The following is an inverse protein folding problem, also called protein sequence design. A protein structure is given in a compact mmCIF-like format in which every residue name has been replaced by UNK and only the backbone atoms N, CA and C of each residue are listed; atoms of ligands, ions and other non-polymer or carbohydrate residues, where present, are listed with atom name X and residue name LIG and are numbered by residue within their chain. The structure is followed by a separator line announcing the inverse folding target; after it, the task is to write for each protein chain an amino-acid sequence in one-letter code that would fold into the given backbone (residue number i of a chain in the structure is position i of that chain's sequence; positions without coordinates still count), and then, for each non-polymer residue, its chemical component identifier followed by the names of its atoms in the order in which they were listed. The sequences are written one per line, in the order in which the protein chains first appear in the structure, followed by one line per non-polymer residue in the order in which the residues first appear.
data_IF_646458385388
#
_entry.id   IF_646458385388
#
_cell.length_a   1.000
_cell.length_b   1.000
_cell.length_c   1.000
_cell.angle_alpha   90.00
_cell.angle_beta   90.00
_cell.angle_gamma   90.00
#
_symmetry.space_group_name_H-M   'P 1'
#
loop_
_entity.id
_entity.type
_entity.pdbx_description
1 polymer ?
#
# COMPACT_ATOMS: atom_id res chain seq x y z
N UNK A 1 -7.37 3.61 10.25
CA UNK A 1 -6.46 3.03 11.26
C UNK A 1 -5.52 2.33 10.70
N UNK A 2 -4.26 2.06 10.96
CA UNK A 2 -3.10 1.54 10.07
C UNK A 2 -2.12 0.54 11.17
N UNK A 3 -1.67 -0.64 11.42
CA UNK A 3 -1.20 -0.84 12.44
C UNK A 3 0.20 -1.33 11.88
N UNK A 4 1.07 -0.77 12.84
CA UNK A 4 2.60 -1.03 12.50
C UNK A 4 3.15 -2.37 13.26
N UNK A 5 4.95 -2.45 12.82
CA UNK A 5 5.82 -3.12 13.80
C UNK A 5 6.67 -2.79 13.37
N UNK A 6 8.16 -2.83 14.40
CA UNK A 6 9.03 -2.14 14.10
C UNK A 6 9.48 -2.22 12.33
N UNK A 7 9.11 -3.49 11.95
CA UNK A 7 9.77 -3.55 10.51
C UNK A 7 8.64 -3.18 9.62
N UNK A 8 7.46 -2.86 10.12
CA UNK A 8 6.77 -2.15 8.89
C UNK A 8 5.93 -0.68 9.56
N UNK A 9 7.13 0.25 9.65
CA UNK A 9 6.82 1.18 10.45
C UNK A 9 6.38 2.50 8.86
N UNK A 10 5.81 3.48 9.31
CA UNK A 10 5.43 4.79 7.54
C UNK A 10 6.30 6.01 8.52
N UNK A 11 6.53 6.43 7.71
CA UNK A 11 7.34 8.01 8.04
C UNK A 11 6.28 8.51 7.29
N UNK A 12 6.63 10.69 7.14
CA UNK A 12 6.23 11.58 6.60
C UNK A 12 5.73 11.31 5.30
N UNK A 13 7.13 10.39 4.49
CA UNK A 13 6.75 10.00 3.20
C UNK A 13 6.05 9.50 2.48
N UNK A 14 5.27 8.56 3.31
CA UNK A 14 4.03 7.94 2.74
C UNK A 14 3.15 8.45 2.69
N UNK A 15 2.83 9.15 3.52
CA UNK A 15 1.84 10.47 3.90
C UNK A 15 1.29 11.80 2.96
N UNK A 16 3.11 11.61 2.35
CA UNK A 16 3.11 13.12 1.23
C UNK A 16 2.84 12.31 0.00
N UNK A 17 2.92 10.89 -0.26
CA UNK A 17 3.06 10.36 -0.99
C UNK A 17 1.49 10.29 -1.30
N UNK A 18 0.79 9.57 -0.35
CA UNK A 18 -1.14 9.50 -0.73
C UNK A 18 -1.59 11.22 -0.56
N UNK A 19 -1.07 11.71 -0.17
CA UNK A 19 -2.22 13.05 -0.89
C UNK A 19 -1.51 13.84 -2.27
N UNK A 20 -0.73 13.53 -2.72
CA UNK A 20 0.28 13.49 -3.98
C UNK A 20 0.11 13.11 -5.08
N UNK A 21 -0.48 11.82 -5.11
CA UNK A 21 -1.27 10.57 -5.63
C UNK A 21 -2.90 10.28 -5.27
N UNK A 22 -3.53 11.28 -4.62
CA UNK A 22 -4.58 10.64 -4.08
C UNK A 22 -5.58 10.61 -4.96
N UNK A 23 -6.39 9.70 -5.33
CA UNK A 23 -7.61 8.80 -6.10
C UNK A 23 -8.65 9.98 -6.17
N UNK A 24 -9.57 10.12 -6.78
CA UNK A 24 -10.58 10.37 -7.09
C UNK A 24 -11.58 9.55 -6.08
N UNK A 25 -12.56 9.67 -5.68
CA UNK A 25 -13.95 8.81 -4.39
C UNK A 25 -13.50 7.35 -5.02
N UNK A 26 -14.07 7.09 -6.78
CA UNK A 26 -14.73 5.95 -7.34
C UNK A 26 -13.50 5.07 -7.86
N UNK A 27 -12.06 6.01 -7.96
CA UNK A 27 -11.39 5.43 -8.99
C UNK A 27 -10.64 4.52 -9.06
N UNK A 28 -10.44 3.96 -9.80
CA UNK A 28 -9.63 2.14 -9.33
C UNK A 28 -8.26 2.67 -9.19
N UNK A 29 -7.63 2.43 -7.37
CA UNK A 29 -6.59 2.68 -7.27
C UNK A 29 -5.41 1.76 -7.09
N UNK A 30 -4.36 1.48 -7.01
CA UNK A 30 -3.36 0.36 -6.66
C UNK A 30 -2.21 0.94 -5.90
N UNK A 31 -1.52 0.65 -4.76
CA UNK A 31 -0.53 0.81 -3.60
C UNK A 31 0.11 -0.16 -4.02
N UNK A 32 1.11 0.36 -4.69
CA UNK A 32 2.54 -0.70 -5.13
C UNK A 32 3.32 -0.36 -3.75
N UNK A 33 3.92 -1.90 -3.03
CA UNK A 33 4.63 -1.62 -2.24
C UNK A 33 4.16 -1.00 -1.12
N UNK A 34 3.14 -2.04 -0.44
CA UNK A 34 2.05 -1.34 0.12
C UNK A 34 2.59 -1.07 1.98
N UNK A 35 3.66 -1.98 2.02
CA UNK A 35 3.88 -2.21 3.75
C UNK A 35 2.47 -2.88 4.00
N UNK A 36 2.70 -1.90 5.47
CA UNK A 36 1.53 -2.34 6.17
C UNK A 36 0.06 -1.65 6.11
N UNK A 37 0.53 -1.06 4.49
CA UNK A 37 -1.35 -0.71 3.73
C UNK A 37 -1.29 1.25 4.46
N UNK A 38 0.12 2.07 4.59
CA UNK A 38 -0.52 2.99 5.02
C UNK A 38 -1.09 4.16 3.98
N UNK A 39 -0.74 3.96 2.77
CA UNK A 39 -1.45 4.94 1.31
C UNK A 39 -2.74 4.23 0.97
N UNK A 40 -2.84 3.11 1.13
CA UNK A 40 -4.27 2.78 1.08
C UNK A 40 -5.31 3.21 2.26
N UNK A 41 -4.78 2.91 3.38
CA UNK A 41 -5.77 3.33 4.40
C UNK A 41 -5.72 5.16 4.83
N UNK A 42 -4.79 5.81 4.36
CA UNK A 42 -4.57 7.11 4.22
C UNK A 42 -5.47 7.33 2.88
N UNK A 43 -5.89 7.13 2.26
CA UNK A 43 -6.70 7.67 0.96
C UNK A 43 -7.63 7.27 1.55
N UNK A 44 -8.64 5.70 2.01
CA UNK A 44 -9.80 5.48 2.37
C UNK A 44 -10.19 6.63 3.52
N UNK A 45 -9.31 7.02 4.33
CA UNK A 45 -9.44 8.34 5.28
C UNK A 45 -9.64 9.57 4.99
N UNK A 46 -9.29 9.59 3.43
CA UNK A 46 -9.74 10.42 3.01
C UNK A 46 -10.86 10.89 2.01
N UNK A 47 -11.19 10.04 2.17
CA UNK A 47 -13.06 9.51 1.21
C UNK A 47 -12.62 8.23 0.14
N UNK A 48 -11.85 7.90 -0.35
CA UNK A 48 -11.48 6.90 -1.07
C UNK A 48 -12.40 6.05 -1.33
N UNK A 49 -13.35 5.25 -1.72
CA UNK A 49 -14.11 4.57 -1.86
C UNK A 49 -14.10 3.40 -3.27
N UNK A 50 -13.38 3.69 -3.98
CA UNK A 50 -13.26 2.99 -5.31
C UNK A 50 -12.30 1.32 -4.91
N UNK A 51 -12.23 0.67 -5.53
CA UNK A 51 -11.48 -0.67 -5.56
C UNK A 51 -10.25 -0.25 -5.24
N UNK A 52 -9.31 -0.60 -4.38
CA UNK A 52 -8.08 -0.74 -4.43
C UNK A 52 -7.37 -1.48 -3.95
N UNK A 53 -6.08 -2.24 -4.69
CA UNK A 53 -5.28 -3.25 -4.41
C UNK A 53 -4.01 -2.80 -3.63
N UNK A 54 -3.79 -3.22 -2.83
CA UNK A 54 -2.53 -2.57 -1.84
C UNK A 54 -1.76 -4.43 -1.97
N UNK A 55 0.00 -3.95 -2.63
CA UNK A 55 0.35 -5.05 -3.35
C UNK A 55 1.62 -4.85 -2.49
N UNK A 56 1.99 -6.06 -1.72
CA UNK A 56 2.61 -6.02 -0.79
C UNK A 56 4.03 -7.34 -0.78
N UNK A 57 5.15 -7.42 -1.32
CA UNK A 57 6.17 -8.65 -1.27
C UNK A 57 6.15 -9.04 -0.24
N UNK A 58 6.06 -8.35 1.28
CA UNK A 58 6.77 -9.29 2.21
C UNK A 58 4.94 -9.85 3.07
N UNK A 59 5.31 -10.97 3.49
CA UNK A 59 3.83 -11.55 3.91
C UNK A 59 3.52 -10.91 5.15
N UNK A 60 4.51 -10.62 6.12
CA UNK A 60 3.80 -9.80 7.47
C UNK A 60 3.40 -8.35 6.94
N UNK A 61 3.65 -7.52 6.40
CA UNK A 61 3.14 -6.74 6.44
C UNK A 61 2.14 -6.75 5.45
N UNK A 62 1.52 -7.49 4.65
CA UNK A 62 0.35 -7.80 4.20
C UNK A 62 -0.34 -8.11 5.45
N UNK A 63 -0.11 -9.16 5.94
CA UNK A 63 -1.24 -9.17 7.07
C UNK A 63 -1.45 -8.46 8.00
N UNK A 64 -0.78 -7.42 8.34
CA UNK A 64 -1.49 -6.42 9.21
C UNK A 64 -2.53 -5.96 8.47
N UNK A 65 -1.99 -5.55 6.83
CA UNK A 65 -2.94 -4.72 6.19
C UNK A 65 -4.35 -5.55 6.33
N UNK A 66 -4.12 -6.74 6.36
CA UNK A 66 -5.41 -7.70 5.99
C UNK A 66 -6.53 -7.53 7.50
N UNK A 67 -5.22 -7.46 8.49
CA UNK A 67 -5.94 -7.31 9.78
C UNK A 67 -6.82 -6.00 10.04
N UNK A 68 -6.21 -5.13 9.78
CA UNK A 68 -6.62 -3.88 9.80
C UNK A 68 -8.02 -3.59 8.68
N UNK A 69 -8.05 -4.46 7.43
CA UNK A 69 -9.11 -4.24 6.61
C UNK A 69 -10.51 -5.18 7.05
N UNK A 70 -9.99 -5.94 8.05
CA UNK A 70 -10.74 -6.81 8.59
C UNK A 70 -11.44 -6.19 9.78
N UNK A 71 -10.97 -5.79 10.52
CA UNK A 71 -11.28 -5.22 11.78
C UNK A 71 -12.31 -3.76 11.05
N UNK A 72 -11.70 -3.31 10.22
CA UNK A 72 -12.74 -1.58 10.23
C UNK A 72 -13.46 -2.18 9.15
N UNK A 73 -13.75 -3.41 8.03
CA UNK A 73 -14.56 -3.67 6.96
C UNK A 73 -14.47 -2.77 6.27
N UNK A 74 -13.03 -2.57 6.06
CA UNK A 74 -12.63 -2.19 4.30
C UNK A 74 -12.97 -2.82 3.38
N UNK A 75 -14.26 -3.01 2.93
CA UNK A 75 -14.63 -4.30 1.94
C UNK A 75 -13.59 -3.87 0.33
N UNK A 76 -13.37 -2.14 0.02
CA UNK A 76 -12.76 -2.23 -1.32
C UNK A 76 -11.46 -2.05 -1.28
N UNK A 77 -11.07 -2.15 0.01
CA UNK A 77 -9.43 -2.67 0.11
C UNK A 77 -8.68 -4.04 -0.56
N UNK A 78 -8.07 -4.54 -0.92
CA UNK A 78 -7.64 -5.58 -1.35
C UNK A 78 -6.14 -5.78 -0.98
N UNK A 79 -5.86 -6.50 -0.25
CA UNK A 79 -4.47 -6.85 0.19
C UNK A 79 -3.96 -8.05 -0.05
N UNK A 80 -2.91 -8.06 -1.30
CA UNK A 80 -2.44 -8.39 -2.31
C UNK A 80 -0.71 -8.87 -1.59
N UNK A 81 -0.72 -10.35 -1.24
CA UNK A 81 0.94 -10.53 -0.77
C UNK A 81 1.81 -10.99 -1.64
N UNK A 82 2.42 -10.29 -3.59
CA UNK A 82 2.91 -10.60 -4.21
C UNK A 82 3.91 -9.60 -4.63
N UNK A 83 4.84 -10.25 -5.36
CA UNK A 83 6.20 -9.77 -5.93
C UNK A 83 5.74 -8.42 -7.29
N UNK A 84 5.95 -7.07 -7.23
CA UNK A 84 5.20 -6.76 -7.95
C UNK A 84 6.08 -6.83 -9.57
N UNK A 85 7.05 -7.13 -9.27
CA UNK A 85 8.27 -7.62 -10.63
C UNK A 85 7.35 -8.98 -11.48
N UNK A 86 6.68 -9.84 -10.79
CA UNK A 86 5.68 -10.65 -11.53
C UNK A 86 4.40 -11.07 -11.94
N UNK A 87 4.05 -9.85 -10.51
CA UNK A 87 2.49 -9.52 -10.63
C UNK A 87 1.93 -9.53 -11.89
N UNK A 88 0.65 -9.91 -12.54
CA UNK A 88 0.12 -9.02 -13.84
C UNK A 88 -1.35 -8.93 -13.85
N UNK A 89 -2.36 -9.95 -12.58
CA UNK A 89 -3.55 -9.15 -12.37
C UNK A 89 -4.13 -7.74 -12.62
N UNK A 90 -4.93 -7.50 -13.30
CA UNK A 90 -5.21 -5.97 -13.93
C UNK A 90 -4.90 -5.29 -14.26
N UNK A 91 -3.59 -5.80 -14.72
CA UNK A 91 -2.28 -4.78 -15.41
C UNK A 91 -2.83 -3.77 -16.35
N UNK A 92 -2.53 -2.89 -16.34
CA UNK A 92 -3.17 -1.65 -17.05
C UNK A 92 -4.47 -1.24 -17.33
N UNK A 93 -5.29 -1.14 -15.43
CA UNK A 93 -7.03 -0.83 -15.23
C UNK A 93 -7.02 -0.47 -13.90
N UNK A 94 -5.35 0.41 -13.73
CA UNK A 94 -5.96 1.13 -12.60
C UNK A 94 -5.89 2.85 -12.93
N UNK A 95 -6.50 3.42 -12.30
CA UNK A 95 -6.76 5.03 -12.68
C UNK A 95 -5.65 5.92 -11.98
N UNK A 96 -4.67 5.25 -10.71
CA UNK A 96 -4.24 5.65 -10.21
C UNK A 96 -3.39 4.64 -9.41
N UNK A 97 -2.11 5.32 -9.28
CA UNK A 97 -1.35 4.21 -8.79
C UNK A 97 -0.33 4.64 -7.99
N UNK A 98 0.37 4.44 -7.02
CA UNK A 98 1.65 4.85 -5.90
C UNK A 98 2.11 4.04 -5.44
N UNK A 99 3.53 3.97 -5.48
CA UNK A 99 4.52 3.04 -5.44
C UNK A 99 5.62 3.99 -4.00
N UNK A 100 6.01 3.31 -2.98
CA UNK A 100 6.57 3.80 -2.19
C UNK A 100 7.42 2.81 -1.76
N UNK A 101 9.00 2.55 -2.71
CA UNK A 101 9.10 0.80 -2.35
C UNK A 101 10.68 1.63 -1.13
N UNK A 102 10.66 0.34 -0.09
CA UNK A 102 11.57 0.89 0.78
C UNK A 102 12.84 0.96 0.14
N UNK A 103 13.57 1.70 1.40
CA UNK A 103 14.61 2.11 1.15
C UNK A 103 15.70 1.32 1.76
N UNK A 104 16.67 0.63 1.50
CA UNK A 104 17.57 -0.58 1.87
C UNK A 104 18.72 0.62 2.04
N UNK A 105 19.39 1.02 3.32
CA UNK A 105 20.24 0.99 3.86
C UNK A 105 21.71 0.19 4.24
N UNK A 106 21.86 -0.30 3.39
CA UNK A 106 22.76 -1.46 4.15
C UNK A 106 23.60 -1.81 3.41
N UNK A 107 23.96 -1.52 3.73
CA UNK A 107 25.04 -1.58 3.45
C UNK A 107 25.80 -1.82 3.35
N UNK A 108 25.98 -1.99 3.35
CA UNK A 108 26.65 -2.09 1.84
C UNK A 108 25.57 -2.60 1.58
N UNK A 109 24.69 -2.65 2.18
CA UNK A 109 24.30 -2.92 1.14
C UNK A 109 23.67 -2.52 0.16
N UNK A 110 24.05 -1.96 0.52
CA UNK A 110 23.64 -2.10 -0.19
C UNK A 110 24.21 -0.98 -0.75
N UNK A 111 25.13 -0.90 -0.56
CA UNK A 111 25.22 -0.53 -0.85
C UNK A 111 26.11 -1.05 -2.19
N UNK A 112 25.89 -0.98 -1.40
CA UNK A 112 26.00 -1.46 -1.76
C UNK A 112 26.05 -1.78 -2.47
#
# INVERSE_FOLDING_TARGET
MVYCTPEHRFGSDALLLARFCEPKRSQKAADLCSGCGIVALEWHDRGHRGPCTALELQPDGSALLAAAVEEQQLTHITPACADLRTWRQDEGQFDVCACNPPYFTEGPQSKN
#
